data_IF_145882047774
#
_entry.id   IF_145882047774
#
_cell.length_a   1.000
_cell.length_b   1.000
_cell.length_c   1.000
_cell.angle_alpha   90.00
_cell.angle_beta   90.00
_cell.angle_gamma   90.00
#
_symmetry.space_group_name_H-M   'P 1'
#
loop_
_entity.id
_entity.type
_entity.pdbx_description
1 polymer ?
#
# COMPACT_ATOMS: atom_id res chain seq x y z
N UNK A 1 67.09 20.72 -44.58
CA UNK A 1 67.71 21.93 -44.57
C UNK A 1 67.40 22.27 -43.20
N UNK A 2 67.80 22.21 -42.22
CA UNK A 2 68.84 22.66 -41.26
C UNK A 2 68.07 23.25 -40.14
N UNK A 3 68.30 23.27 -38.89
CA UNK A 3 68.93 22.34 -37.85
C UNK A 3 68.57 24.13 -37.06
N UNK A 4 68.43 23.67 -36.01
CA UNK A 4 69.50 23.92 -34.50
C UNK A 4 68.85 25.57 -33.79
N UNK A 5 68.84 25.11 -32.46
CA UNK A 5 69.59 24.69 -31.75
C UNK A 5 69.36 25.76 -30.45
N UNK A 6 68.92 25.39 -29.47
CA UNK A 6 69.37 25.75 -28.23
C UNK A 6 69.67 27.63 -27.52
N UNK A 7 69.63 28.26 -26.45
CA UNK A 7 70.19 28.56 -25.36
C UNK A 7 69.50 29.35 -24.05
N UNK A 8 70.16 28.14 -23.11
CA UNK A 8 69.78 28.58 -21.81
C UNK A 8 70.38 29.73 -20.86
N UNK A 9 69.70 30.70 -20.02
CA UNK A 9 69.38 31.02 -18.63
C UNK A 9 69.37 31.92 -18.98
N UNK A 10 68.59 33.42 -18.04
CA UNK A 10 69.07 32.71 -15.87
C UNK A 10 68.03 33.44 -15.37
N UNK A 11 68.27 32.61 -14.39
CA UNK A 11 67.53 33.14 -12.73
C UNK A 11 67.12 34.57 -12.62
N UNK A 12 65.89 35.09 -12.09
CA UNK A 12 65.89 35.34 -11.05
C UNK A 12 64.52 35.58 -10.27
N UNK A 13 64.54 35.47 -9.16
CA UNK A 13 63.81 35.31 -7.78
C UNK A 13 62.72 35.78 -7.49
N UNK A 14 61.62 35.56 -7.69
CA UNK A 14 60.76 36.56 -7.08
C UNK A 14 59.78 35.86 -6.13
N UNK A 15 59.55 35.46 -4.51
CA UNK A 15 59.22 34.92 -3.64
C UNK A 15 57.91 35.31 -3.47
N UNK A 16 56.46 34.42 -3.66
CA UNK A 16 55.26 34.52 -3.86
C UNK A 16 54.69 33.25 -3.04
N UNK A 17 54.46 33.72 -1.82
CA UNK A 17 53.88 32.49 -0.97
C UNK A 17 52.73 32.39 -1.37
N UNK A 18 52.73 30.70 -1.71
CA UNK A 18 51.47 30.08 -2.27
C UNK A 18 50.66 29.86 -1.13
N UNK A 19 49.64 30.82 -0.43
CA UNK A 19 48.76 29.98 0.66
C UNK A 19 48.27 28.46 0.09
N UNK A 20 48.64 27.43 0.40
CA UNK A 20 47.73 26.39 0.11
C UNK A 20 46.53 26.29 1.07
N UNK A 21 45.31 26.91 0.82
CA UNK A 21 43.97 26.61 1.16
C UNK A 21 44.06 24.52 1.13
N UNK A 22 44.39 24.28 2.65
CA UNK A 22 43.97 23.14 2.45
C UNK A 22 42.56 23.10 2.76
N UNK A 23 41.32 22.66 2.02
CA UNK A 23 39.71 22.88 1.99
C UNK A 23 39.71 21.36 3.12
N UNK A 24 39.58 21.71 3.61
CA UNK A 24 38.65 21.16 4.77
C UNK A 24 37.35 20.42 3.82
N UNK A 25 37.14 19.30 3.67
CA UNK A 25 35.93 19.01 3.08
C UNK A 25 35.53 18.06 4.72
N UNK A 26 34.62 19.11 5.41
CA UNK A 26 33.53 18.55 6.39
C UNK A 26 32.65 17.54 5.51
N UNK A 27 32.98 16.80 5.96
CA UNK A 27 32.22 15.26 5.60
C UNK A 27 31.26 15.91 6.76
N UNK A 28 30.03 16.11 6.40
CA UNK A 28 28.90 16.43 7.41
C UNK A 28 28.23 15.40 7.31
N UNK A 29 28.23 14.79 8.57
CA UNK A 29 27.73 13.42 9.13
C UNK A 29 26.22 14.04 8.52
N UNK A 30 25.16 13.32 8.52
CA UNK A 30 23.64 13.21 8.34
C UNK A 30 23.32 13.60 9.30
N UNK A 31 22.76 14.61 9.72
CA UNK A 31 22.17 14.80 11.22
C UNK A 31 21.09 14.10 11.21
N UNK A 32 21.69 12.90 12.40
CA UNK A 32 20.51 11.95 12.63
C UNK A 32 19.83 12.75 14.10
N UNK A 33 19.45 14.08 14.09
CA UNK A 33 18.35 14.55 14.40
C UNK A 33 17.33 13.75 14.98
N UNK A 34 17.20 12.95 16.16
CA UNK A 34 15.78 12.58 16.40
C UNK A 34 14.98 13.31 16.05
N UNK A 35 14.01 12.76 14.87
CA UNK A 35 12.27 13.43 14.63
C UNK A 35 11.53 13.63 15.90
N UNK A 36 11.82 14.18 16.48
CA UNK A 36 9.94 13.97 17.35
C UNK A 36 8.68 14.57 16.57
N UNK A 37 7.45 14.13 16.92
CA UNK A 37 6.43 14.12 16.21
C UNK A 37 6.15 15.19 16.73
N UNK A 38 5.36 16.10 16.09
CA UNK A 38 4.42 17.62 16.53
C UNK A 38 3.62 17.12 17.39
N UNK A 39 3.77 17.38 18.70
CA UNK A 39 2.33 16.73 19.56
C UNK A 39 1.29 18.08 19.36
N UNK A 40 0.37 17.34 18.54
CA UNK A 40 -1.20 18.21 18.73
C UNK A 40 -1.93 18.34 19.67
N UNK A 41 -2.47 19.06 20.26
CA UNK A 41 -3.20 19.28 21.54
C UNK A 41 -4.52 18.58 21.12
N UNK A 42 -5.28 18.32 22.11
CA UNK A 42 -6.56 17.54 21.98
C UNK A 42 -7.74 17.98 21.70
N UNK A 43 -7.61 19.56 21.59
CA UNK A 43 -8.18 20.66 21.66
C UNK A 43 -8.43 21.55 20.20
N UNK A 44 -6.92 20.75 19.55
CA UNK A 44 -5.80 21.72 18.34
C UNK A 44 -6.32 20.44 17.29
N UNK A 45 -7.66 21.51 16.19
CA UNK A 45 -7.55 20.68 14.99
C UNK A 45 -6.43 20.51 14.04
N UNK A 46 -6.27 19.06 13.73
CA UNK A 46 -5.06 18.76 12.73
C UNK A 46 -5.38 18.92 11.80
N UNK A 47 -3.89 19.50 11.58
CA UNK A 47 -3.45 20.31 9.82
C UNK A 47 -3.27 19.45 8.92
N UNK A 48 -3.98 18.68 7.82
CA UNK A 48 -3.77 17.90 6.81
C UNK A 48 -3.67 18.33 5.88
N UNK A 49 -2.23 17.76 5.67
CA UNK A 49 -2.31 18.43 3.61
C UNK A 49 -2.35 17.13 2.61
N UNK A 50 -2.85 16.96 1.69
CA UNK A 50 -3.45 16.09 1.01
C UNK A 50 -2.85 15.81 -0.09
N UNK A 51 -2.09 15.04 -0.50
CA UNK A 51 -1.10 14.47 -1.64
C UNK A 51 -2.28 13.38 -2.69
N UNK A 52 -2.47 13.85 -3.77
CA UNK A 52 -3.76 12.93 -4.50
C UNK A 52 -4.70 14.30 -3.68
N UNK A 53 -5.33 14.84 -4.58
CA UNK A 53 -6.80 15.73 -4.53
C UNK A 53 -7.65 15.45 -5.11
N UNK A 54 -7.80 14.50 -6.42
CA UNK A 54 -8.98 13.53 -7.02
C UNK A 54 -9.23 12.64 -6.71
N UNK A 55 -10.87 12.05 -7.42
CA UNK A 55 -11.31 10.78 -7.47
C UNK A 55 -10.84 10.23 -5.59
N UNK A 56 -10.51 8.75 -5.20
CA UNK A 56 -10.49 8.62 -4.21
C UNK A 56 -9.76 9.65 -3.18
N UNK A 57 -8.54 10.42 -3.85
CA UNK A 57 -8.09 11.85 -2.79
C UNK A 57 -8.89 12.75 -2.25
N UNK A 58 -9.63 13.31 -2.98
CA UNK A 58 -11.04 14.09 -2.92
C UNK A 58 -12.43 13.08 -1.42
N UNK A 59 -11.78 11.88 -1.68
CA UNK A 59 -12.79 11.31 -0.91
C UNK A 59 -12.28 11.56 1.09
N UNK A 60 -10.75 10.58 1.02
CA UNK A 60 -9.64 11.05 2.02
C UNK A 60 -10.06 12.41 2.45
N UNK A 61 -9.64 13.11 1.82
CA UNK A 61 -9.59 14.65 2.08
C UNK A 61 -10.93 15.50 3.04
N UNK A 62 -11.99 14.45 1.91
CA UNK A 62 -13.62 15.36 2.54
C UNK A 62 -13.75 14.41 4.18
N UNK A 63 -13.46 13.02 4.14
CA UNK A 63 -13.88 12.64 5.59
C UNK A 63 -12.82 12.71 6.32
N UNK A 64 -11.49 13.35 6.48
CA UNK A 64 -10.59 13.48 7.06
C UNK A 64 -11.35 14.93 7.83
N UNK A 65 -11.54 15.98 6.74
CA UNK A 65 -12.35 17.43 7.04
C UNK A 65 -13.39 16.42 8.19
N UNK A 66 -14.36 15.73 7.84
CA UNK A 66 -15.32 15.34 8.49
C UNK A 66 -15.10 15.21 9.75
N UNK A 67 -14.01 14.01 9.98
CA UNK A 67 -13.44 13.37 11.31
C UNK A 67 -12.67 14.78 12.07
N UNK A 68 -12.57 16.01 11.59
CA UNK A 68 -12.27 17.12 12.66
C UNK A 68 -11.13 17.65 11.83
N UNK A 69 -10.25 17.58 10.69
CA UNK A 69 -8.99 17.78 10.43
C UNK A 69 -8.82 19.38 9.78
N UNK A 70 -8.12 20.15 9.80
CA UNK A 70 -8.05 21.44 8.82
C UNK A 70 -7.25 20.83 7.68
N UNK A 71 -7.87 21.35 6.33
CA UNK A 71 -7.21 21.12 5.35
C UNK A 71 -6.46 22.17 4.72
N UNK A 72 -5.04 21.95 5.27
CA UNK A 72 -4.22 23.28 4.63
C UNK A 72 -3.33 23.42 3.12
N UNK A 73 -3.25 22.12 2.89
CA UNK A 73 -2.47 22.11 1.42
C UNK A 73 -3.09 20.90 0.63
N UNK A 74 -2.79 21.20 -0.69
CA UNK A 74 -3.43 20.07 -1.72
C UNK A 74 -2.24 19.70 -2.94
N UNK A 75 -1.35 18.80 -3.02
CA UNK A 75 -1.06 18.93 -3.81
C UNK A 75 -0.94 17.52 -4.94
N UNK A 76 -1.52 17.74 -6.02
CA UNK A 76 -1.93 16.68 -7.72
C UNK A 76 -0.93 17.27 -8.79
N UNK A 77 -0.10 16.45 -9.55
CA UNK A 77 0.41 16.49 -10.63
C UNK A 77 -0.69 16.79 -11.99
N UNK A 78 -1.82 16.54 -11.68
CA UNK A 78 -3.63 16.06 -12.67
C UNK A 78 -4.21 17.77 -11.84
N UNK A 79 -3.84 18.79 -11.95
CA UNK A 79 -4.91 19.80 -11.75
C UNK A 79 -6.25 20.03 -12.68
N UNK A 80 -6.85 19.11 -13.59
CA UNK A 80 -8.17 18.26 -14.08
C UNK A 80 -8.81 18.05 -12.83
N UNK A 81 -7.57 16.62 -12.39
CA UNK A 81 -7.87 15.90 -11.59
C UNK A 81 -8.59 16.11 -10.26
N UNK A 82 -7.96 17.22 -9.53
CA UNK A 82 -8.24 17.54 -8.24
C UNK A 82 -8.94 18.95 -8.30
N UNK A 83 -9.61 19.52 -9.77
CA UNK A 83 -10.32 21.04 -9.25
C UNK A 83 -11.44 20.82 -8.45
N UNK A 84 -11.95 19.74 -8.21
CA UNK A 84 -13.07 19.70 -7.56
C UNK A 84 -13.05 19.72 -5.85
N UNK A 85 -12.03 18.98 -5.97
CA UNK A 85 -10.58 19.41 -4.36
C UNK A 85 -10.17 20.86 -3.83
N UNK A 86 -9.79 21.37 -4.87
CA UNK A 86 -9.09 22.67 -4.56
C UNK A 86 -10.52 23.49 -4.80
N UNK A 87 -11.77 23.33 -5.05
CA UNK A 87 -13.16 24.01 -5.41
C UNK A 87 -13.43 24.14 -3.55
N UNK A 88 -13.86 22.47 -3.21
CA UNK A 88 -14.31 22.50 -1.81
C UNK A 88 -13.06 22.57 -0.94
N UNK A 89 -11.47 22.76 -0.84
CA UNK A 89 -11.02 23.50 -0.13
C UNK A 89 -9.83 24.74 -0.55
N UNK A 90 -10.95 25.36 -1.12
CA UNK A 90 -10.74 27.09 -1.66
C UNK A 90 -9.29 27.77 -0.81
N UNK A 91 -9.32 27.45 0.84
CA UNK A 91 -8.60 28.19 1.87
C UNK A 91 -6.76 27.95 1.98
N UNK A 92 -6.89 26.46 0.86
CA UNK A 92 -5.56 25.51 0.98
C UNK A 92 -4.97 25.69 0.12
N UNK A 93 -3.42 25.63 0.64
CA UNK A 93 -2.33 26.18 -0.50
C UNK A 93 -2.48 25.00 -1.84
N UNK A 94 -2.27 25.32 -2.93
CA UNK A 94 -2.21 24.08 -4.25
C UNK A 94 -0.57 24.29 -4.38
N UNK A 95 -0.21 22.67 -5.03
CA UNK A 95 1.07 22.73 -5.17
C UNK A 95 0.73 21.19 -6.73
N UNK A 96 1.50 21.59 -7.51
CA UNK A 96 1.69 20.25 -8.53
C UNK A 96 2.52 19.00 -7.63
N UNK A 97 3.79 19.38 -6.95
CA UNK A 97 3.85 18.59 -6.50
C UNK A 97 4.60 18.67 -5.12
N UNK A 98 4.07 17.51 -4.40
CA UNK A 98 4.03 17.52 -2.83
C UNK A 98 5.39 17.17 -2.29
N UNK A 99 6.65 17.35 -3.07
CA UNK A 99 7.64 17.51 -2.37
C UNK A 99 7.96 19.34 -2.03
N UNK A 100 7.79 19.92 -3.15
CA UNK A 100 7.87 21.51 -2.85
C UNK A 100 6.61 21.86 -1.66
N UNK A 101 5.71 21.05 -1.95
CA UNK A 101 4.30 21.43 -0.59
C UNK A 101 5.00 21.20 1.25
N UNK A 102 5.65 20.10 1.04
CA UNK A 102 6.46 19.62 2.34
C UNK A 102 7.43 20.46 2.90
N UNK A 103 8.07 20.67 1.03
CA UNK A 103 9.73 21.43 1.81
C UNK A 103 9.31 23.19 2.37
N UNK A 104 8.00 23.51 1.55
CA UNK A 104 7.61 25.05 2.27
C UNK A 104 6.96 25.40 3.04
N UNK A 105 5.82 24.25 3.57
CA UNK A 105 4.67 24.27 4.36
C UNK A 105 4.85 23.17 5.49
N UNK A 106 6.20 22.48 5.58
CA UNK A 106 6.24 21.51 6.65
C UNK A 106 6.17 21.66 7.98
N UNK A 107 6.25 23.03 8.35
CA UNK A 107 5.89 23.76 9.64
C UNK A 107 4.21 23.38 9.91
N UNK A 108 3.61 24.04 9.03
CA UNK A 108 2.21 24.05 9.47
C UNK A 108 1.59 23.01 9.21
N UNK A 109 1.65 22.07 8.80
CA UNK A 109 1.74 20.51 8.60
C UNK A 109 1.60 19.41 9.68
N UNK A 110 0.57 19.09 10.19
CA UNK A 110 0.84 17.92 11.25
C UNK A 110 0.49 16.38 10.37
N UNK A 111 -0.11 16.49 9.51
CA UNK A 111 -0.12 14.62 8.99
C UNK A 111 -0.34 15.49 7.44
N UNK A 112 -0.58 14.12 6.60
CA UNK A 112 -0.78 13.59 5.76
C UNK A 112 -1.94 12.42 4.63
N UNK A 113 -2.50 12.88 4.36
CA UNK A 113 -3.10 11.98 3.36
C UNK A 113 -2.24 11.55 2.12
N UNK A 114 -2.21 10.29 1.72
CA UNK A 114 -1.44 9.84 0.49
C UNK A 114 -2.63 8.75 0.15
N UNK A 115 -2.63 9.80 -1.26
CA UNK A 115 -4.25 9.28 -2.02
C UNK A 115 -3.85 9.18 -3.42
N UNK A 116 -2.49 8.67 -4.02
CA UNK A 116 -1.69 9.05 -5.29
C UNK A 116 -2.53 7.34 -5.70
N UNK A 117 -1.76 7.23 -6.98
CA UNK A 117 -1.69 5.92 -7.63
C UNK A 117 -0.39 5.24 -7.04
N UNK A 118 -0.60 3.56 -6.68
CA UNK A 118 0.13 2.77 -5.91
C UNK A 118 1.31 2.81 -6.16
N UNK A 119 2.44 3.13 -7.04
CA UNK A 119 3.60 3.76 -7.75
C UNK A 119 4.34 4.76 -6.69
N UNK A 120 3.29 5.51 -6.49
CA UNK A 120 4.33 6.96 -5.33
C UNK A 120 3.63 6.91 -4.11
N UNK A 121 2.68 5.67 -3.49
CA UNK A 121 2.82 5.73 -2.22
C UNK A 121 3.81 5.66 -1.64
N UNK A 122 4.71 4.73 -1.26
CA UNK A 122 6.02 4.62 -0.77
C UNK A 122 6.68 5.92 -0.58
N UNK A 123 7.33 6.93 -1.76
CA UNK A 123 8.15 7.90 -1.76
C UNK A 123 7.10 9.35 -1.06
N UNK A 124 5.93 9.03 -1.12
CA UNK A 124 5.18 10.33 -0.77
C UNK A 124 5.38 9.80 0.99
N UNK A 125 4.96 8.58 1.55
CA UNK A 125 5.11 8.22 3.00
C UNK A 125 5.95 8.48 3.68
N UNK A 126 6.97 7.76 2.79
CA UNK A 126 8.60 8.10 3.21
C UNK A 126 8.87 9.25 3.84
N UNK A 127 8.98 10.50 2.66
CA UNK A 127 9.22 11.80 2.80
C UNK A 127 8.44 12.32 4.11
N UNK A 128 7.23 12.32 4.24
CA UNK A 128 6.03 12.83 5.13
C UNK A 128 6.26 12.18 6.38
N UNK A 129 6.94 11.00 6.97
CA UNK A 129 6.97 10.18 7.75
C UNK A 129 8.61 11.18 8.39
N UNK A 130 9.65 11.14 7.66
CA UNK A 130 10.92 11.70 7.70
C UNK A 130 10.82 13.09 8.12
N UNK A 131 9.88 13.71 7.90
CA UNK A 131 10.00 14.93 8.86
C UNK A 131 8.67 14.63 9.81
N UNK A 132 8.90 13.57 10.44
CA UNK A 132 8.32 13.61 11.84
C UNK A 132 6.74 13.78 11.29
N UNK A 133 5.88 13.85 10.62
CA UNK A 133 4.51 13.86 10.39
C UNK A 133 3.44 12.17 10.27
N UNK A 134 2.49 12.59 10.94
CA UNK A 134 1.62 11.39 10.72
C UNK A 134 0.94 10.93 9.11
N UNK A 135 0.29 9.96 8.59
CA UNK A 135 0.51 9.65 7.93
C UNK A 135 -0.68 8.44 7.74
N UNK A 136 -2.19 8.39 6.73
CA UNK A 136 -3.13 8.33 6.22
C UNK A 136 -2.23 7.70 4.86
N UNK A 137 -2.02 6.37 4.66
CA UNK A 137 -1.97 5.95 2.79
C UNK A 137 -2.92 5.62 2.52
N UNK A 138 -3.33 5.09 1.21
CA UNK A 138 -4.32 4.59 0.49
C UNK A 138 -3.63 3.20 0.64
N UNK A 139 -4.23 2.06 0.36
CA UNK A 139 -4.19 0.88 -0.10
C UNK A 139 -3.62 0.79 -1.75
N UNK A 140 -3.27 -0.56 -1.73
CA UNK A 140 -2.60 -1.33 -1.14
C UNK A 140 -1.10 0.01 -0.59
N UNK A 141 -0.71 -0.76 0.69
CA UNK A 141 0.16 0.83 1.21
C UNK A 141 1.00 0.75 0.45
N UNK A 142 1.53 0.11 -0.23
CA UNK A 142 3.45 0.66 -1.19
C UNK A 142 2.64 -0.79 -2.75
N UNK A 143 3.54 -0.50 -3.52
CA UNK A 143 3.64 -0.77 -4.82
C UNK A 143 4.40 -2.04 -5.01
N UNK A 144 5.96 -2.03 -4.22
CA UNK A 144 6.64 -3.23 -3.76
C UNK A 144 6.87 -3.68 -2.09
N UNK A 145 7.41 -4.93 -2.34
CA UNK A 145 7.69 -5.65 -0.72
C UNK A 145 8.50 -4.80 0.05
N UNK A 146 9.48 -4.62 -0.91
CA UNK A 146 10.39 -3.70 -0.81
C UNK A 146 9.83 -2.93 0.19
N UNK A 147 9.20 -1.36 -0.32
CA UNK A 147 8.45 -0.75 0.24
C UNK A 147 8.22 -0.71 1.31
N UNK A 148 6.90 -1.59 1.12
CA UNK A 148 5.96 -2.14 2.42
C UNK A 148 6.97 -1.94 4.09
N UNK A 149 8.03 -2.64 3.53
CA UNK A 149 8.81 -3.22 4.92
C UNK A 149 9.85 -1.62 5.31
N UNK A 150 9.57 -1.04 3.98
CA UNK A 150 10.65 0.39 4.60
C UNK A 150 9.76 1.03 5.17
N UNK A 151 8.44 1.43 4.87
CA UNK A 151 7.45 2.34 4.95
C UNK A 151 7.19 2.04 6.76
N UNK A 152 7.01 0.06 7.00
CA UNK A 152 7.12 0.00 8.10
C UNK A 152 8.07 0.40 9.52
N UNK A 153 9.11 0.34 9.16
CA UNK A 153 10.88 0.80 9.73
C UNK A 153 10.21 1.78 10.09
N UNK A 154 10.43 2.96 9.14
CA UNK A 154 10.65 4.16 9.51
C UNK A 154 9.18 4.79 10.31
N UNK A 155 8.01 4.19 10.17
CA UNK A 155 6.73 4.38 11.13
C UNK A 155 7.42 4.01 12.41
N UNK A 156 8.08 3.12 12.77
CA UNK A 156 8.76 2.63 13.90
C UNK A 156 9.95 3.73 14.36
N UNK A 157 10.54 4.21 13.57
CA UNK A 157 11.55 4.88 13.95
C UNK A 157 10.84 6.31 14.31
N UNK A 158 9.96 6.72 13.51
CA UNK A 158 9.85 8.38 13.43
C UNK A 158 8.44 8.18 14.23
N UNK A 159 8.44 7.64 14.97
CA UNK A 159 6.76 6.93 15.78
C UNK A 159 5.82 7.67 15.61
N UNK A 160 5.64 8.24 14.44
CA UNK A 160 4.22 8.68 13.82
C UNK A 160 3.03 7.62 14.25
N UNK A 161 1.79 8.67 13.99
CA UNK A 161 0.49 7.82 13.76
C UNK A 161 0.40 7.54 12.16
N UNK A 162 0.09 6.15 12.03
CA UNK A 162 0.14 5.77 10.36
C UNK A 162 -1.49 5.44 10.54
N UNK A 163 -2.54 5.06 8.98
CA UNK A 163 -3.07 4.27 9.17
C UNK A 163 -3.47 4.22 7.65
N UNK A 164 -3.51 2.75 7.21
CA UNK A 164 -3.61 2.44 5.83
C UNK A 164 -5.45 2.63 5.57
N UNK A 165 -5.62 2.64 3.96
CA UNK A 165 -6.95 3.12 3.64
C UNK A 165 -7.73 1.81 3.35
N UNK A 166 -7.41 1.00 4.18
CA UNK A 166 -8.57 -0.11 3.98
C UNK A 166 -9.77 -0.51 5.48
N UNK A 167 -10.57 0.30 4.86
CA UNK A 167 -11.19 0.87 5.48
C UNK A 167 -12.42 -0.21 5.88
N UNK A 168 -12.60 -1.54 5.88
CA UNK A 168 -13.23 -2.50 5.85
C UNK A 168 -12.50 -2.83 7.60
N UNK A 169 -11.43 -2.80 7.70
CA UNK A 169 -10.41 -3.22 8.77
C UNK A 169 -11.01 -2.17 9.98
N UNK A 170 -11.85 -0.91 9.94
CA UNK A 170 -12.33 -0.41 11.03
C UNK A 170 -13.51 -0.46 11.58
N UNK A 171 -14.49 -1.40 10.71
CA UNK A 171 -15.86 -1.06 11.09
C UNK A 171 -15.79 -2.70 11.44
N UNK A 172 -17.43 -2.64 12.12
CA UNK A 172 -18.10 -3.87 13.00
C UNK A 172 -17.59 -5.37 12.27
N UNK A 173 -18.21 -5.22 10.92
CA UNK A 173 -18.36 -7.02 10.67
C UNK A 173 -16.85 -7.71 10.39
N UNK A 174 -15.60 -7.26 10.22
CA UNK A 174 -14.20 -7.96 10.49
C UNK A 174 -14.27 -8.59 11.96
N UNK A 175 -14.43 -7.54 12.59
CA UNK A 175 -13.98 -7.34 13.80
C UNK A 175 -15.20 -9.08 14.50
N UNK A 176 -16.79 -8.71 14.18
CA UNK A 176 -17.24 -9.50 14.29
C UNK A 176 -17.04 -11.29 14.01
N UNK A 177 -16.50 -11.23 12.71
CA UNK A 177 -15.85 -12.40 11.92
C UNK A 177 -14.95 -13.19 12.82
N UNK A 178 -13.98 -12.14 13.24
CA UNK A 178 -12.43 -12.29 14.23
C UNK A 178 -13.19 -13.30 15.35
N UNK A 179 -14.18 -12.60 15.90
CA UNK A 179 -14.90 -12.96 17.11
C UNK A 179 -15.64 -14.19 17.12
N UNK A 180 -16.43 -14.70 15.75
CA UNK A 180 -17.07 -15.99 15.33
C UNK A 180 -15.92 -16.67 14.65
N UNK A 181 -14.87 -16.32 14.61
CA UNK A 181 -13.64 -17.50 14.34
C UNK A 181 -12.97 -18.13 15.48
N UNK A 182 -12.89 -17.15 16.07
CA UNK A 182 -11.98 -17.48 17.65
C UNK A 182 -12.97 -17.95 18.89
N UNK A 183 -14.13 -17.61 18.32
CA UNK A 183 -15.11 -18.68 19.56
C UNK A 183 -14.85 -20.12 18.81
N UNK A 184 -14.88 -20.23 17.99
CA UNK A 184 -14.26 -21.96 17.22
C UNK A 184 -15.26 -22.68 16.64
N UNK A 185 -16.86 -21.85 16.03
CA UNK A 185 -17.92 -21.88 15.71
C UNK A 185 -17.49 -22.97 14.48
N UNK A 186 -16.42 -22.78 13.64
CA UNK A 186 -16.16 -23.55 12.62
C UNK A 186 -15.32 -24.73 12.97
N UNK A 187 -14.63 -24.43 14.25
CA UNK A 187 -13.17 -25.38 14.55
C UNK A 187 -12.20 -24.89 13.92
N UNK A 188 -11.66 -25.53 13.76
CA UNK A 188 -10.17 -25.92 12.84
C UNK A 188 -10.26 -25.33 11.29
N UNK A 189 -10.17 -23.95 10.96
CA UNK A 189 -10.33 -23.98 9.47
C UNK A 189 -8.57 -24.45 8.93
N UNK A 190 -9.20 -25.31 7.43
CA UNK A 190 -8.02 -25.85 6.83
C UNK A 190 -7.77 -25.08 5.48
N UNK A 191 -9.04 -24.34 5.11
CA UNK A 191 -9.34 -23.48 3.62
C UNK A 191 -9.96 -22.11 3.53
N UNK A 192 -9.25 -21.48 2.98
CA UNK A 192 -10.24 -19.96 3.22
C UNK A 192 -10.09 -19.65 1.82
N UNK A 193 -11.19 -19.22 0.97
CA UNK A 193 -11.12 -18.52 -0.25
C UNK A 193 -11.92 -17.12 -0.03
N UNK A 194 -11.04 -16.69 -0.77
CA UNK A 194 -11.21 -15.08 -0.98
C UNK A 194 -11.29 -14.41 -2.44
N UNK A 195 -12.16 -13.86 -3.03
CA UNK A 195 -12.45 -13.56 -4.73
C UNK A 195 -12.76 -12.51 -4.69
N UNK A 196 -12.96 -11.77 -5.92
CA UNK A 196 -13.15 -10.75 -6.70
C UNK A 196 -13.71 -10.53 -8.35
N UNK A 197 -14.68 -9.90 -8.22
CA UNK A 197 -14.75 -9.56 -9.94
C UNK A 197 -13.67 -8.55 -10.54
N UNK A 198 -12.79 -8.23 -10.09
CA UNK A 198 -11.58 -7.16 -10.93
C UNK A 198 -10.97 -8.52 -11.34
N UNK A 199 -10.13 -7.80 -12.66
CA UNK A 199 -10.12 -6.22 -12.83
C UNK A 199 -11.52 -5.74 -13.82
N UNK A 200 -11.87 -4.14 -13.46
CA UNK A 200 -12.72 -4.09 -14.31
C UNK A 200 -11.91 -2.99 -15.18
N UNK A 201 -10.89 -2.73 -15.35
CA UNK A 201 -9.88 -2.44 -16.32
C UNK A 201 -9.05 -2.71 -17.28
N UNK A 202 -8.69 -2.52 -17.62
CA UNK A 202 -8.13 -3.13 -19.45
C UNK A 202 -6.80 -3.90 -18.90
N UNK A 203 -6.59 -4.56 -19.23
CA UNK A 203 -5.34 -5.72 -19.02
C UNK A 203 -4.89 -6.58 -19.99
N UNK A 204 -4.53 -7.48 -20.07
CA UNK A 204 -3.48 -8.54 -21.46
C UNK A 204 -3.34 -7.89 -22.23
N UNK A 205 -2.51 -6.33 -21.98
CA UNK A 205 -2.12 -5.36 -23.25
C UNK A 205 -0.33 -5.81 -23.33
N UNK A 206 -0.04 -6.17 -24.25
CA UNK A 206 1.29 -7.06 -24.95
C UNK A 206 2.50 -5.54 -24.74
N UNK A 207 1.81 -4.23 -24.95
CA UNK A 207 2.57 -3.83 -26.10
C UNK A 207 2.82 -1.97 -24.99
N UNK A 208 3.10 -0.82 -25.06
CA UNK A 208 3.12 0.11 -24.90
C UNK A 208 1.79 0.97 -25.75
N UNK A 209 1.18 1.62 -24.81
CA UNK A 209 0.16 2.38 -25.88
C UNK A 209 0.67 3.93 -26.30
N UNK A 210 0.07 4.09 -27.65
CA UNK A 210 0.72 5.19 -28.42
C UNK A 210 0.61 6.47 -27.39
N UNK A 211 2.15 7.14 -28.30
CA UNK A 211 1.95 8.69 -27.88
C UNK A 211 1.14 9.40 -27.31
N UNK A 212 0.68 10.03 -26.69
CA UNK A 212 -0.35 11.19 -26.90
C UNK A 212 0.17 12.65 -26.48
N UNK A 213 -0.61 13.61 -26.50
CA UNK A 213 0.14 15.07 -26.28
C UNK A 213 -0.70 15.02 -24.84
N UNK A 214 0.19 15.78 -23.26
CA UNK A 214 -0.08 15.47 -22.45
C UNK A 214 -0.81 17.20 -22.10
N UNK A 215 -2.19 16.51 -21.68
CA UNK A 215 -3.40 17.85 -20.54
C UNK A 215 -2.05 18.56 -20.27
N UNK A 216 -2.33 20.30 -20.73
CA UNK A 216 -1.85 21.57 -20.25
C UNK A 216 -2.01 21.46 -18.35
N UNK A 217 -2.70 20.85 -18.09
CA UNK A 217 -2.89 21.34 -16.52
C UNK A 217 -2.40 20.05 -16.04
N UNK A 218 -1.44 19.09 -16.58
CA UNK A 218 -1.12 17.78 -15.97
C UNK A 218 0.57 18.34 -16.45
N UNK A 219 1.06 17.81 -14.98
CA UNK A 219 3.01 17.89 -15.22
C UNK A 219 2.97 15.93 -15.22
N UNK A 220 2.91 15.16 -16.49
CA UNK A 220 3.56 13.87 -16.63
C UNK A 220 4.46 13.60 -15.78
N UNK A 221 5.72 13.96 -16.09
CA UNK A 221 6.57 14.05 -14.94
C UNK A 221 7.11 13.69 -13.96
N UNK A 222 5.72 14.47 -13.20
CA UNK A 222 5.12 14.62 -11.89
C UNK A 222 4.78 13.42 -11.29
N UNK A 223 3.54 13.23 -12.20
CA UNK A 223 2.74 11.71 -12.29
C UNK A 223 3.07 10.59 -12.60
N UNK A 224 4.45 10.38 -13.23
CA UNK A 224 5.30 9.21 -13.07
C UNK A 224 5.98 8.50 -12.15
N UNK A 225 6.26 9.80 -11.76
CA UNK A 225 7.08 9.70 -10.23
C UNK A 225 8.33 8.24 -10.20
N UNK A 226 8.23 7.10 -9.89
CA UNK A 226 9.07 6.24 -9.36
C UNK A 226 8.98 5.69 -10.66
N UNK A 227 8.01 5.13 -11.65
CA UNK A 227 8.11 4.83 -12.99
C UNK A 227 8.85 4.58 -13.60
N UNK A 228 9.49 3.91 -14.73
CA UNK A 228 9.64 4.26 -15.76
C UNK A 228 9.94 5.40 -16.68
N UNK A 229 10.55 5.98 -17.40
CA UNK A 229 9.93 7.27 -18.62
C UNK A 229 8.92 6.36 -19.33
N UNK A 230 8.10 6.96 -19.42
CA UNK A 230 6.89 6.80 -20.50
C UNK A 230 6.20 7.49 -21.37
N UNK A 231 5.46 7.76 -22.45
CA UNK A 231 5.06 8.69 -23.10
C UNK A 231 4.01 8.59 -22.27
N UNK A 232 3.24 9.93 -22.41
CA UNK A 232 1.54 9.94 -21.82
C UNK A 232 0.62 8.93 -22.86
N UNK A 233 -0.56 8.47 -22.29
CA UNK A 233 -1.56 8.37 -23.03
C UNK A 233 -2.96 8.32 -22.24
N UNK A 234 -4.25 9.06 -22.72
CA UNK A 234 -5.00 8.97 -21.48
C UNK A 234 -5.47 7.61 -21.02
N UNK A 235 -5.20 6.57 -21.42
CA UNK A 235 -5.72 5.36 -21.28
C UNK A 235 -4.82 4.64 -19.95
N UNK A 236 -3.66 5.31 -19.55
CA UNK A 236 -3.21 5.37 -18.31
C UNK A 236 -4.01 6.07 -17.11
N UNK A 237 -3.98 7.49 -16.95
CA UNK A 237 -4.63 7.89 -16.04
C UNK A 237 -5.99 8.52 -16.56
N UNK A 238 -6.99 8.77 -15.35
CA UNK A 238 -7.09 8.40 -14.01
C UNK A 238 -6.98 7.38 -13.27
N UNK A 239 -7.63 6.32 -14.17
CA UNK A 239 -8.33 5.06 -13.37
C UNK A 239 -7.03 3.75 -13.33
N UNK A 240 -7.33 3.95 -15.30
CA UNK A 240 -6.55 2.59 -15.43
C UNK A 240 -4.99 2.14 -14.87
N UNK A 241 -4.60 2.87 -14.72
CA UNK A 241 -2.88 2.76 -14.19
C UNK A 241 -2.84 1.70 -13.58
N UNK A 242 -4.00 0.94 -12.53
CA UNK A 242 -3.93 -0.16 -11.71
C UNK A 242 -3.64 -1.49 -12.59
N UNK A 243 -3.84 -1.50 -13.80
CA UNK A 243 -3.61 -2.89 -14.75
C UNK A 243 -2.49 -2.73 -15.33
N UNK A 244 -1.78 -2.00 -14.90
CA UNK A 244 0.26 -1.27 -15.74
C UNK A 244 0.65 -1.62 -14.77
N UNK A 245 2.00 -2.69 -14.70
CA UNK A 245 3.04 -3.08 -13.66
C UNK A 245 3.92 -1.80 -13.48
N UNK A 246 4.25 -1.10 -13.94
CA UNK A 246 4.79 0.18 -13.67
C UNK A 246 4.12 1.16 -12.15
N UNK A 247 2.66 1.13 -12.26
CA UNK A 247 1.67 2.33 -12.01
C UNK A 247 0.96 1.40 -10.89
N UNK A 248 0.57 0.30 -11.01
CA UNK A 248 -0.40 -0.53 -9.78
C UNK A 248 0.03 -1.53 -9.62
N UNK A 249 -0.68 -2.51 -8.69
CA UNK A 249 -0.54 -3.80 -8.42
C UNK A 249 -1.67 -5.18 -8.80
N UNK A 250 -2.26 -4.54 -9.58
CA UNK A 250 -3.45 -5.09 -10.50
C UNK A 250 -4.63 -5.84 -9.53
N UNK A 251 -5.54 -6.81 -9.65
CA UNK A 251 -6.62 -7.46 -8.92
C UNK A 251 -6.43 -7.41 -7.69
N UNK A 252 -5.44 -8.19 -7.17
CA UNK A 252 -5.30 -8.65 -5.91
C UNK A 252 -4.06 -7.16 -5.36
N UNK A 253 -3.45 -6.80 -5.77
CA UNK A 253 -3.31 -5.23 -4.71
C UNK A 253 -4.20 -4.32 -4.58
N UNK A 254 -5.18 -4.29 -5.36
CA UNK A 254 -6.75 -3.43 -5.26
C UNK A 254 -7.14 -3.87 -4.18
N UNK A 255 -7.58 -5.03 -4.36
CA UNK A 255 -8.92 -5.92 -3.45
C UNK A 255 -8.31 -6.95 -2.31
N UNK A 256 -7.53 -7.58 -2.20
CA UNK A 256 -6.94 -8.19 -1.36
C UNK A 256 -6.60 -7.73 -0.17
N UNK A 257 -6.57 -5.65 0.44
CA UNK A 257 -6.04 -5.11 1.60
C UNK A 257 -7.94 -4.77 1.60
N UNK A 258 -8.93 -5.62 1.14
CA UNK A 258 -10.23 -5.33 1.48
C UNK A 258 -10.87 -6.52 1.46
N UNK A 259 -10.55 -7.83 0.86
CA UNK A 259 -10.88 -9.04 1.11
C UNK A 259 -10.26 -10.08 1.97
N UNK A 260 -9.18 -9.96 1.34
CA UNK A 260 -8.14 -11.01 2.31
C UNK A 260 -7.70 -10.80 3.87
N UNK A 261 -7.62 -9.35 3.84
CA UNK A 261 -8.00 -8.65 5.47
C UNK A 261 -8.65 -9.68 6.18
N UNK A 262 -9.93 -9.62 6.11
CA UNK A 262 -10.77 -10.94 7.00
C UNK A 262 -10.26 -11.85 7.49
N UNK A 263 -9.50 -12.79 6.44
CA UNK A 263 -8.41 -13.91 6.20
C UNK A 263 -7.30 -13.71 7.35
N UNK A 264 -6.45 -12.82 6.68
CA UNK A 264 -5.19 -12.37 7.46
C UNK A 264 -5.58 -11.98 8.98
N UNK A 265 -6.92 -11.44 9.19
CA UNK A 265 -6.65 -11.23 10.80
C UNK A 265 -7.18 -12.06 11.26
N UNK A 266 -8.69 -12.74 10.86
CA UNK A 266 -8.94 -13.81 11.64
C UNK A 266 -8.70 -15.24 12.06
N UNK A 267 -7.55 -15.39 10.79
CA UNK A 267 -6.38 -16.23 11.21
C UNK A 267 -4.95 -16.53 11.53
N UNK A 268 -4.81 -15.22 12.02
CA UNK A 268 -3.99 -14.97 12.74
C UNK A 268 -2.37 -15.16 12.00
N UNK A 269 -2.38 -14.65 10.25
CA UNK A 269 -1.72 -14.82 9.31
C UNK A 269 -0.49 -14.09 9.76
N UNK A 270 -0.16 -12.51 10.79
CA UNK A 270 0.60 -11.81 10.74
C UNK A 270 1.97 -12.21 11.14
N UNK A 271 1.38 -13.73 11.98
CA UNK A 271 2.40 -14.68 13.09
C UNK A 271 3.32 -15.58 12.30
N UNK A 272 3.01 -15.80 10.81
CA UNK A 272 3.54 -16.70 9.90
C UNK A 272 5.22 -15.95 9.55
N UNK A 273 6.00 -16.56 10.31
CA UNK A 273 7.63 -16.61 10.16
C UNK A 273 7.54 -17.02 8.60
N UNK A 274 6.77 -17.61 7.85
CA UNK A 274 7.35 -18.09 6.60
C UNK A 274 5.80 -18.36 5.78
N UNK A 275 5.75 -18.38 4.78
CA UNK A 275 5.03 -19.03 3.94
C UNK A 275 5.02 -19.04 2.34
N UNK A 276 4.10 -20.08 1.61
CA UNK A 276 4.47 -20.02 0.24
C UNK A 276 3.38 -19.75 -0.53
N UNK A 277 3.54 -19.15 -1.48
CA UNK A 277 2.12 -18.51 -2.67
C UNK A 277 3.11 -19.52 -4.05
N UNK A 278 1.85 -19.69 -4.55
CA UNK A 278 1.51 -20.49 -5.66
C UNK A 278 0.49 -20.15 -6.66
N UNK A 279 1.15 -19.54 -7.87
CA UNK A 279 -0.23 -18.89 -9.29
C UNK A 279 -0.78 -20.53 -9.68
N UNK A 280 -1.78 -20.94 -9.66
CA UNK A 280 -2.53 -21.69 -9.94
C UNK A 280 -3.52 -21.81 -11.15
N UNK A 281 -3.83 -20.29 -11.41
CA UNK A 281 -4.23 -20.08 -12.37
C UNK A 281 -3.64 -18.37 -12.77
N UNK A 282 -3.25 -18.58 -14.39
CA UNK A 282 -2.79 -16.83 -14.52
C UNK A 282 -2.64 -16.86 -16.06
N UNK A 283 -4.28 -15.92 -16.71
CA UNK A 283 -4.59 -16.24 -17.80
C UNK A 283 -4.16 -14.71 -18.11
N UNK A 284 -3.55 -14.47 -19.56
CA UNK A 284 -3.68 -13.39 -19.84
C UNK A 284 -2.58 -12.17 -19.89
N UNK A 285 -1.78 -13.09 -18.55
CA UNK A 285 -0.73 -11.72 -18.41
C UNK A 285 0.65 -11.74 -19.32
N UNK A 286 1.09 -9.80 -19.00
CA UNK A 286 2.20 -9.63 -19.98
C UNK A 286 3.36 -8.82 -19.24
N UNK A 287 3.96 -8.84 -20.18
CA UNK A 287 5.31 -7.89 -19.27
C UNK A 287 4.79 -6.27 -18.86
N UNK A 288 3.68 -6.28 -19.56
CA UNK A 288 3.62 -4.93 -18.89
C UNK A 288 2.12 -4.99 -18.24
N UNK A 289 0.95 -5.43 -17.85
CA UNK A 289 0.12 -5.71 -17.64
C UNK A 289 -0.36 -7.34 -16.58
N UNK A 290 -0.50 -7.34 -15.70
CA UNK A 290 -1.30 -8.28 -14.67
C UNK A 290 -2.35 -9.10 -15.06
N UNK A 291 -2.87 -10.46 -15.23
CA UNK A 291 -3.16 -11.58 -15.78
C UNK A 291 -4.89 -11.09 -15.81
N UNK A 292 -5.57 -11.18 -16.62
CA UNK A 292 -6.69 -10.99 -16.95
C UNK A 292 -7.62 -11.51 -15.73
N UNK A 293 -7.26 -13.03 -15.30
CA UNK A 293 -7.90 -13.64 -14.47
C UNK A 293 -6.32 -14.29 -13.75
N UNK A 294 -6.61 -15.04 -12.57
CA UNK A 294 -5.64 -15.49 -11.46
C UNK A 294 -6.43 -16.79 -10.54
N UNK A 295 -5.78 -17.34 -9.92
CA UNK A 295 -6.10 -18.22 -8.94
C UNK A 295 -4.61 -18.13 -8.37
N UNK A 296 -4.55 -17.91 -6.96
CA UNK A 296 -3.40 -18.10 -6.64
C UNK A 296 -3.74 -18.79 -5.09
N UNK A 297 -2.61 -19.47 -4.63
CA UNK A 297 -2.87 -20.38 -3.15
C UNK A 297 -1.65 -20.23 -2.56
N UNK A 298 -2.10 -19.19 -1.28
CA UNK A 298 -0.86 -19.32 -0.30
C UNK A 298 -1.07 -20.24 1.13
N UNK A 299 -0.44 -21.01 0.83
CA UNK A 299 0.03 -21.98 2.40
C UNK A 299 0.47 -21.28 3.28
N UNK A 300 0.01 -21.34 4.45
CA UNK A 300 0.71 -20.89 5.89
C UNK A 300 1.02 -21.84 6.91
N UNK A 301 2.05 -22.04 7.91
CA UNK A 301 2.71 -23.07 8.51
C UNK A 301 1.25 -23.02 9.67
N UNK A 302 1.35 -23.84 10.76
CA UNK A 302 0.92 -23.83 11.78
C UNK A 302 1.24 -22.30 12.46
N UNK A 303 0.59 -21.54 13.64
CA UNK A 303 1.20 -20.10 13.98
C UNK A 303 0.58 -20.56 15.03
N UNK A 304 0.74 -19.90 16.10
CA UNK A 304 0.29 -20.02 17.82
C UNK A 304 -0.44 -21.32 17.83
N UNK A 305 -2.11 -21.00 18.40
CA UNK A 305 -2.96 -21.98 18.37
C UNK A 305 -3.57 -22.67 17.75
N UNK A 306 -3.12 -21.77 16.28
CA UNK A 306 -3.90 -22.16 14.63
C UNK A 306 -3.05 -23.06 13.91
N UNK A 307 -3.99 -24.12 13.39
CA UNK A 307 -3.17 -25.24 12.49
C UNK A 307 -2.75 -24.42 11.27
N UNK A 308 -1.97 -25.45 10.34
CA UNK A 308 -2.01 -24.67 8.91
C UNK A 308 -2.64 -24.43 8.18
N UNK A 309 -2.83 -23.85 7.35
CA UNK A 309 -4.39 -23.40 6.49
C UNK A 309 -3.16 -22.57 5.03
N UNK A 310 -4.26 -22.87 3.94
CA UNK A 310 -4.34 -22.81 2.71
C UNK A 310 -5.38 -21.41 2.36
N UNK A 311 -5.05 -20.10 1.73
CA UNK A 311 -5.86 -19.01 2.02
C UNK A 311 -6.00 -19.04 -0.12
N UNK A 312 -6.95 -19.01 -0.79
CA UNK A 312 -6.90 -19.11 -1.97
C UNK A 312 -7.64 -17.41 -2.56
N UNK A 313 -6.53 -17.05 -3.23
CA UNK A 313 -7.08 -16.02 -3.78
C UNK A 313 -7.21 -16.39 -5.34
N UNK A 314 -8.55 -15.68 -5.58
CA UNK A 314 -9.28 -15.85 -6.85
C UNK A 314 -9.92 -14.38 -7.52
N UNK A 315 -9.80 -14.04 -8.60
CA UNK A 315 -9.44 -12.56 -9.61
C UNK A 315 -10.01 -13.03 -10.99
N UNK A 316 -10.65 -12.11 -11.87
CA UNK A 316 -11.36 -12.29 -12.81
C UNK A 316 -12.44 -13.10 -12.99
N UNK A 317 -13.74 -12.97 -11.92
CA UNK A 317 -14.73 -13.27 -11.78
C UNK A 317 -14.66 -15.35 -11.24
N UNK A 318 -13.62 -15.42 -11.42
CA UNK A 318 -13.19 -16.96 -10.78
C UNK A 318 -13.89 -16.88 -9.24
N UNK A 319 -14.75 -17.95 -9.01
CA UNK A 319 -15.37 -17.72 -7.66
C UNK A 319 -14.86 -19.55 -7.46
N UNK A 320 -15.33 -19.39 -5.80
CA UNK A 320 -14.23 -20.79 -5.07
C UNK A 320 -15.98 -21.89 -5.93
N UNK A 321 -15.32 -22.98 -5.33
CA UNK A 321 -15.81 -24.52 -5.76
C UNK A 321 -17.17 -24.08 -4.39
N UNK A 322 -18.38 -24.45 -4.52
CA UNK A 322 -19.17 -24.66 -4.00
C UNK A 322 -19.30 -25.77 -2.91
N UNK A 323 -19.13 -25.50 -1.33
CA UNK A 323 -19.52 -26.91 -1.01
C UNK A 323 -20.89 -27.29 -0.93
N UNK A 324 -21.21 -29.25 -1.32
CA UNK A 324 -22.05 -29.76 -1.93
C UNK A 324 -23.60 -29.45 -0.92
N UNK A 325 -22.95 -29.44 0.46
CA UNK A 325 -23.65 -29.24 1.68
C UNK A 325 -24.64 -27.69 1.94
N UNK A 326 -23.94 -26.01 0.86
CA UNK A 326 -24.29 -25.51 1.31
C UNK A 326 -25.81 -25.33 -0.08
N UNK A 327 -26.85 -24.97 -0.04
CA UNK A 327 -28.28 -24.84 -1.12
C UNK A 327 -27.73 -23.86 -1.86
N UNK A 328 -27.73 -24.50 -3.24
CA UNK A 328 -27.68 -23.16 -4.31
C UNK A 328 -28.20 -22.17 -4.38
N UNK A 329 -29.71 -21.85 -3.55
CA UNK A 329 -29.70 -20.33 -3.83
C UNK A 329 -28.77 -19.82 -2.91
N UNK A 330 -28.25 -20.12 -1.84
CA UNK A 330 -27.66 -19.47 -0.44
C UNK A 330 -26.34 -18.93 -1.46
N UNK A 331 -26.49 -17.54 -1.06
CA UNK A 331 -25.61 -16.23 -1.26
C UNK A 331 -24.10 -16.90 -0.49
N UNK A 332 -22.75 -16.95 -1.18
CA UNK A 332 -21.69 -16.98 -0.33
C UNK A 332 -21.16 -15.38 -0.73
N UNK A 333 -20.65 -15.14 0.39
CA UNK A 333 -19.90 -13.50 0.62
C UNK A 333 -21.19 -12.42 -0.12
N UNK A 334 -20.67 -11.88 -0.84
CA UNK A 334 -21.17 -10.73 -1.72
C UNK A 334 -22.00 -11.17 -3.05
N UNK A 335 -21.60 -12.22 -3.36
CA UNK A 335 -21.78 -12.82 -4.76
C UNK A 335 -20.41 -12.75 -5.27
N UNK A 336 -20.18 -11.33 -6.25
CA UNK A 336 -19.05 -11.20 -6.94
C UNK A 336 -18.06 -10.63 -6.26
N UNK A 337 -17.92 -10.32 -5.01
CA UNK A 337 -16.77 -10.30 -3.69
C UNK A 337 -16.74 -11.14 -2.51
N UNK A 338 -15.88 -11.66 -1.75
CA UNK A 338 -16.39 -12.22 -0.44
C UNK A 338 -15.09 -13.11 0.02
N UNK A 339 -15.35 -13.53 0.90
CA UNK A 339 -14.93 -14.25 1.84
C UNK A 339 -15.74 -15.61 2.20
N UNK A 340 -15.04 -16.78 1.92
CA UNK A 340 -15.23 -18.11 2.69
C UNK A 340 -14.84 -19.06 3.55
N UNK A 341 -14.77 -19.47 4.56
CA UNK A 341 -13.99 -20.21 4.97
C UNK A 341 -14.37 -21.89 5.35
N UNK A 342 -13.65 -22.29 5.07
CA UNK A 342 -13.42 -24.04 5.43
C UNK A 342 -13.13 -24.63 6.80
N UNK A 343 -14.06 -24.76 7.84
CA UNK A 343 -13.45 -25.36 8.89
C UNK A 343 -13.77 -26.81 9.18
N UNK A 344 -13.58 -27.66 10.29
CA UNK A 344 -13.98 -28.83 10.68
C UNK A 344 -15.19 -29.13 11.15
N UNK A 345 -15.94 -27.80 11.44
CA UNK A 345 -17.38 -27.88 11.63
C UNK A 345 -18.28 -27.32 10.79
N UNK A 346 -17.79 -26.44 10.10
CA UNK A 346 -18.81 -25.94 9.23
C UNK A 346 -17.92 -24.68 8.35
N UNK A 347 -18.68 -23.74 7.91
CA UNK A 347 -18.26 -22.86 7.23
C UNK A 347 -19.21 -21.43 7.74
N UNK A 348 -18.01 -19.93 7.46
CA UNK A 348 -18.18 -19.34 7.58
C UNK A 348 -17.93 -18.19 6.35
N UNK A 349 -19.34 -17.24 6.37
CA UNK A 349 -18.65 -16.57 5.31
C UNK A 349 -18.87 -14.96 5.65
N UNK A 350 -18.34 -13.99 4.59
CA UNK A 350 -18.43 -12.46 4.49
C UNK A 350 -18.04 -12.13 3.44
N UNK A 351 -18.89 -10.54 3.20
CA UNK A 351 -19.08 -9.76 2.09
C UNK A 351 -17.48 -9.10 1.80
N UNK A 352 -17.32 -8.60 0.92
CA UNK A 352 -16.06 -7.30 0.00
C UNK A 352 -15.27 -7.17 1.22
N UNK A 353 -15.67 -6.28 2.60
CA UNK A 353 -15.43 -5.93 3.85
C UNK A 353 -15.31 -6.58 5.08
N UNK A 354 -15.02 -7.44 4.50
CA UNK A 354 -15.47 -8.70 6.19
C UNK A 354 -16.66 -8.26 6.64
N UNK A 355 -17.94 -7.88 6.01
CA UNK A 355 -19.04 -6.97 6.24
C UNK A 355 -19.92 -8.51 6.32
N UNK A 356 -21.18 -8.33 7.01
CA UNK A 356 -22.52 -9.33 7.45
C UNK A 356 -21.57 -10.75 7.55
N UNK A 357 -20.51 -10.98 8.58
CA UNK A 357 -20.44 -12.33 8.82
C UNK A 357 -21.72 -13.23 9.25
N UNK A 358 -21.62 -14.79 8.58
CA UNK A 358 -22.41 -15.45 9.33
C UNK A 358 -22.41 -16.89 8.58
N UNK A 359 -23.01 -18.01 9.44
CA UNK A 359 -22.35 -19.54 9.41
C UNK A 359 -23.14 -19.94 7.90
N UNK A 360 -22.42 -20.90 7.37
CA UNK A 360 -23.46 -21.31 6.28
C UNK A 360 -23.95 -22.76 6.45
N UNK A 361 -24.90 -23.72 6.23
CA UNK A 361 -25.79 -23.00 5.57
C UNK A 361 -26.90 -22.08 6.90
N UNK A 362 -27.56 -20.74 6.15
CA UNK A 362 -27.93 -20.10 6.64
C UNK A 362 -29.03 -20.24 7.67
N UNK A 363 -29.08 -21.63 7.67
CA UNK A 363 -30.27 -21.76 9.02
C UNK A 363 -29.47 -22.72 9.89
N UNK A 364 -28.03 -22.45 10.19
CA UNK A 364 -27.33 -22.44 11.43
C UNK A 364 -27.28 -20.94 12.25
N UNK A 365 -27.69 -20.05 11.31
CA UNK A 365 -27.41 -18.65 12.42
C UNK A 365 -29.22 -18.61 13.21
N UNK A 366 -29.85 -19.42 12.91
CA UNK A 366 -31.21 -19.45 13.58
C UNK A 366 -30.74 -19.63 15.50
N UNK A 367 -29.98 -20.42 15.75
CA UNK A 367 -29.91 -21.06 16.75
C UNK A 367 -28.14 -20.40 17.54
N UNK A 368 -27.61 -19.56 16.33
CA UNK A 368 -26.43 -19.36 16.55
C UNK A 368 -26.43 -17.38 17.65
N UNK A 369 -25.54 -17.63 18.76
CA UNK A 369 -25.78 -16.50 19.72
C UNK A 369 -23.93 -16.30 19.43
N UNK A 370 -23.82 -15.10 18.91
CA UNK A 370 -22.30 -14.21 18.77
C UNK A 370 -21.88 -14.12 19.38
N UNK A 371 -20.66 -14.63 20.10
CA UNK A 371 -19.94 -13.89 21.31
C UNK A 371 -19.93 -12.43 21.83
N UNK A 372 -19.79 -12.29 23.26
CA UNK A 372 -19.69 -10.40 23.34
C UNK A 372 -18.63 -9.74 22.76
N UNK A 373 -18.69 -8.55 22.08
CA UNK A 373 -17.52 -7.75 21.76
C UNK A 373 -16.20 -8.03 22.47
N UNK A 374 -15.07 -8.90 22.16
CA UNK A 374 -13.39 -8.91 22.33
C UNK A 374 -12.85 -7.67 22.26
N UNK A 375 -12.75 -7.19 20.45
CA UNK A 375 -11.84 -6.50 19.78
C UNK A 375 -12.85 -5.02 19.90
N UNK A 376 -11.92 -4.58 20.35
CA UNK A 376 -12.32 -2.80 20.36
C UNK A 376 -13.03 -2.12 19.21
N UNK A 377 -13.85 -1.42 19.39
CA UNK A 377 -14.94 -0.97 18.57
C UNK A 377 -13.81 0.37 17.70
N UNK A 378 -13.99 0.82 16.58
CA UNK A 378 -13.41 2.26 16.33
C UNK A 378 -14.70 3.26 16.33
N UNK A 379 -13.77 4.58 16.65
CA UNK A 379 -15.06 5.27 16.49
C UNK A 379 -15.39 5.95 15.19
N UNK A 380 -16.47 5.81 15.30
CA UNK A 380 -17.61 5.84 14.09
C UNK A 380 -17.94 4.47 13.12
N UNK A 381 -17.04 3.81 13.49
CA UNK A 381 -16.42 2.76 12.62
C UNK A 381 -15.70 3.23 10.83
N UNK A 382 -15.03 3.90 11.22
CA UNK A 382 -14.23 4.81 10.62
C UNK A 382 -13.09 5.03 10.28
N UNK A 383 -11.80 4.75 9.38
CA UNK A 383 -10.36 5.17 9.55
C UNK A 383 -10.14 6.68 9.84
N UNK A 384 -10.65 7.19 9.38
CA UNK A 384 -10.28 8.95 9.56
C UNK A 384 -10.36 9.29 10.68
N UNK A 385 -11.83 9.47 11.73
CA UNK A 385 -11.93 9.01 13.28
C UNK A 385 -10.91 8.80 13.74
N UNK A 386 -10.19 7.21 13.68
CA UNK A 386 -9.33 6.49 14.29
C UNK A 386 -7.91 7.00 13.98
N UNK A 387 -8.03 7.62 13.09
CA UNK A 387 -6.25 8.49 12.75
C UNK A 387 -6.53 9.74 13.52
N UNK A 388 -7.25 10.40 13.53
CA UNK A 388 -7.33 11.85 14.14
C UNK A 388 -7.30 11.82 15.48
N UNK A 389 -8.44 10.84 15.78
CA UNK A 389 -8.45 10.42 17.32
C UNK A 389 -6.93 10.34 18.04
N UNK A 390 -6.07 9.08 17.06
CA UNK A 390 -5.04 8.86 17.36
C UNK A 390 -3.72 9.04 17.75
N UNK A 391 -4.08 10.74 16.57
CA UNK A 391 -3.11 11.95 16.81
C UNK A 391 -3.44 12.78 17.83
N UNK A 392 -4.24 13.29 18.24
CA UNK A 392 -5.05 14.02 18.99
C UNK A 392 -4.55 13.19 20.50
N UNK A 393 -4.73 12.17 21.26
CA UNK A 393 -5.07 11.51 22.04
C UNK A 393 -4.07 10.63 22.36
N UNK A 394 -3.04 10.39 21.75
CA UNK A 394 -1.96 9.04 21.27
C UNK A 394 -2.69 7.91 21.05
N UNK A 395 -1.75 6.95 20.89
CA UNK A 395 -2.32 5.43 20.43
C UNK A 395 -1.72 4.66 19.37
N UNK A 396 -2.49 3.55 19.16
CA UNK A 396 -2.64 2.82 17.22
C UNK A 396 -3.66 3.13 16.97
N UNK A 397 -3.61 3.40 15.55
CA UNK A 397 -4.70 3.29 15.04
C UNK A 397 -5.25 1.50 14.24
N UNK A 398 -6.19 1.47 13.74
CA UNK A 398 -6.78 0.00 13.68
C UNK A 398 -5.99 -0.90 12.62
N UNK A 399 -5.46 -0.27 11.41
CA UNK A 399 -4.63 -0.69 10.42
C UNK A 399 -3.74 0.38 10.17
N UNK A 400 -2.40 -0.09 11.14
CA UNK A 400 -1.54 1.03 11.27
C UNK A 400 -0.21 0.04 10.21
N UNK A 401 0.40 0.89 10.10
CA UNK A 401 1.98 0.27 9.00
C UNK A 401 2.28 -0.96 10.32
N UNK A 402 1.73 -1.32 10.93
CA UNK A 402 2.78 -2.74 11.90
C UNK A 402 1.74 -4.00 11.39
N UNK A 403 0.08 -3.80 11.34
CA UNK A 403 -0.52 -4.40 10.54
C UNK A 403 -0.63 -3.76 8.68
N UNK A 404 -0.39 -3.13 8.30
CA UNK A 404 -1.01 -3.17 7.05
C UNK A 404 -0.11 -3.16 6.34
N UNK A 405 1.65 -3.21 6.66
CA UNK A 405 2.46 -3.37 5.72
C UNK A 405 2.73 -5.04 5.82
N UNK A 406 2.70 -6.04 6.82
CA UNK A 406 2.22 -7.34 6.38
C UNK A 406 1.40 -7.66 5.80
N UNK A 407 0.15 -7.30 5.78
CA UNK A 407 -0.96 -7.54 4.53
C UNK A 407 -0.67 -7.74 3.32
N UNK A 408 0.06 -6.21 3.11
CA UNK A 408 0.29 -5.95 1.73
C UNK A 408 1.64 -6.45 1.20
N UNK A 409 2.58 -7.21 1.49
CA UNK A 409 3.53 -8.12 1.35
C UNK A 409 2.80 -9.41 0.89
N UNK A 410 1.96 -9.80 1.50
CA UNK A 410 1.00 -11.23 1.37
C UNK A 410 0.50 -10.86 -0.27
N UNK A 411 -0.29 -9.66 0.41
CA UNK A 411 -0.92 -9.15 -1.66
C UNK A 411 -0.10 -9.27 -2.39
N UNK A 412 1.17 -8.40 -2.25
CA UNK A 412 2.16 -8.12 -3.20
C UNK A 412 2.91 -9.15 -3.89
N UNK A 413 3.09 -10.53 -2.97
CA UNK A 413 3.73 -11.59 -2.74
C UNK A 413 3.14 -12.76 -3.93
N UNK A 414 1.61 -12.52 -3.88
CA UNK A 414 0.80 -13.31 -4.95
C UNK A 414 1.50 -12.73 -6.61
N UNK A 415 1.55 -11.51 -6.24
CA UNK A 415 2.35 -10.83 -7.64
C UNK A 415 3.15 -11.58 -7.91
N UNK A 416 4.23 -11.61 -7.60
CA UNK A 416 5.66 -12.45 -7.58
C UNK A 416 5.85 -13.72 -7.95
N UNK A 417 4.33 -14.46 -7.22
CA UNK A 417 4.42 -15.79 -7.20
C UNK A 417 3.31 -16.51 -8.96
N UNK A 418 3.02 -15.18 -9.81
CA UNK A 418 2.74 -15.25 -11.20
C UNK A 418 3.59 -15.32 -11.55
N UNK A 419 4.80 -14.76 -11.94
CA UNK A 419 5.83 -14.72 -12.30
C UNK A 419 7.28 -16.54 -11.94
N UNK A 420 6.68 -16.90 -11.48
CA UNK A 420 7.21 -18.32 -10.98
C UNK A 420 6.24 -19.42 -12.05
N UNK A 421 5.62 -18.98 -12.79
CA UNK A 421 5.29 -20.24 -14.12
C UNK A 421 4.30 -21.57 -13.33
N UNK A 422 3.86 -21.04 -11.69
CA UNK A 422 3.09 -22.52 -11.37
C UNK A 422 4.12 -22.94 -10.21
N UNK A 423 5.27 -22.74 -10.45
CA UNK A 423 6.40 -23.23 -8.90
C UNK A 423 5.87 -22.65 -7.70
N UNK A 424 5.56 -23.57 -6.69
CA UNK A 424 5.05 -22.44 -5.41
C UNK A 424 6.88 -21.86 -4.84
N UNK A 425 6.32 -20.72 -4.83
CA UNK A 425 7.34 -19.49 -4.03
C UNK A 425 7.33 -19.21 -2.24
N UNK A 426 8.81 -19.96 -1.89
CA UNK A 426 8.84 -19.96 -0.09
C UNK A 426 9.20 -18.19 0.35
N UNK A 427 8.56 -17.70 0.85
CA UNK A 427 8.81 -16.37 1.41
C UNK A 427 9.10 -16.45 2.65
N UNK A 428 10.70 -15.85 3.13
CA UNK A 428 11.17 -15.67 4.68
C UNK A 428 10.59 -14.60 5.15
N UNK A 429 9.63 -14.27 5.98
CA UNK A 429 9.35 -12.90 6.62
C UNK A 429 10.10 -11.90 6.95
N UNK A 430 11.16 -12.72 7.80
CA UNK A 430 11.97 -12.33 8.98
C UNK A 430 12.86 -11.86 7.86
N UNK A 431 13.39 -12.50 6.57
CA UNK A 431 14.42 -11.49 5.93
C UNK A 431 14.19 -10.94 4.66
N UNK A 432 12.82 -11.18 4.68
CA UNK A 432 12.05 -10.60 3.02
C UNK A 432 13.06 -10.83 2.02
N UNK A 433 12.75 -12.33 1.67
CA UNK A 433 13.50 -12.74 0.63
C UNK A 433 12.95 -13.84 0.43
N UNK A 434 12.71 -14.24 -1.03
CA UNK A 434 12.25 -15.76 -1.58
C UNK A 434 13.54 -16.69 -1.30
N UNK A 435 13.40 -17.91 -0.60
CA UNK A 435 14.45 -18.59 -0.26
C UNK A 435 14.56 -19.63 -1.48
N UNK A 436 13.84 -20.29 -2.24
CA UNK A 436 13.87 -21.39 -2.91
C UNK A 436 14.19 -21.33 -4.52
N UNK A 437 13.87 -19.34 -4.81
CA UNK A 437 13.73 -18.92 -6.23
C UNK A 437 14.34 -17.81 -6.22
N UNK A 438 16.05 -17.99 -5.68
CA UNK A 438 16.34 -16.73 -5.57
C UNK A 438 16.98 -15.58 -6.69
N UNK A 439 16.30 -16.02 -7.90
CA UNK A 439 16.52 -14.63 -8.68
C UNK A 439 14.94 -14.28 -9.05
N UNK A 440 14.23 -14.94 -8.23
CA UNK A 440 12.76 -13.69 -8.13
C UNK A 440 12.55 -12.78 -7.04
N UNK A 441 14.23 -12.78 -6.25
CA UNK A 441 14.20 -11.66 -5.38
C UNK A 441 14.17 -10.16 -6.09
N UNK A 442 14.75 -10.15 -7.52
CA UNK A 442 14.52 -8.99 -7.87
C UNK A 442 13.21 -8.13 -8.21
N UNK A 443 12.17 -9.32 -8.28
CA UNK A 443 10.83 -8.38 -8.27
C UNK A 443 10.11 -8.17 -6.51
N UNK A 444 10.71 -8.12 -5.81
CA UNK A 444 10.63 -7.76 -4.13
C UNK A 444 10.55 -6.14 -4.17
N UNK A 445 11.21 -5.73 -5.06
CA UNK A 445 11.74 -3.95 -5.48
C UNK A 445 11.53 -3.95 -6.68
N UNK A 446 11.69 -2.18 -7.39
CA UNK A 446 11.54 -1.82 -8.57
C UNK A 446 13.15 -1.26 -8.75
N UNK A 447 13.53 -0.91 -9.28
CA UNK A 447 14.10 0.23 -10.28
C UNK A 447 13.87 1.59 -10.02
N UNK A 448 14.05 2.55 -9.50
CA UNK A 448 13.62 3.58 -9.45
C UNK A 448 14.18 4.74 -10.48
N UNK A 449 13.41 6.16 -10.99
CA UNK A 449 13.60 6.71 -11.84
C UNK A 449 14.66 7.90 -10.93
N UNK A 450 15.74 8.38 -11.55
CA UNK A 450 16.43 9.28 -10.81
C UNK A 450 15.80 10.72 -10.54
N UNK A 451 16.22 11.00 -9.04
CA UNK A 451 15.62 12.06 -7.98
C UNK A 451 14.24 11.08 -7.73
N UNK A 452 13.98 10.17 -7.67
CA UNK A 452 13.13 9.35 -7.47
C UNK A 452 13.10 8.04 -6.27
N UNK A 453 14.32 7.94 -5.73
CA UNK A 453 15.25 6.50 -5.37
C UNK A 453 14.73 6.69 -3.62
N UNK A 454 14.65 5.19 -3.05
CA UNK A 454 14.34 4.91 -1.88
C UNK A 454 15.19 4.16 -1.31
N UNK A 455 15.61 4.28 0.24
CA UNK A 455 16.71 3.36 0.67
C UNK A 455 15.89 2.34 1.00
N UNK A 456 15.86 1.30 0.34
CA UNK A 456 15.05 -0.25 0.28
C UNK A 456 15.80 -1.06 0.22
#
# INVERSE_FOLDING_TARGET
>A
MDKNQITRRAFLAASTTTAVLTGCASSQKPNTAKVVPGKVSPNQKVNVACIGGGGKGLDDMMNAKKAGANIVAIADPDWNRAAEGFYKCKDAKQYKDYRVMLDEMGKDIDACTVSTPDHTHAPAAYRVMKLGKHVYCQKPLTHTIAEARLLRKVAQEAKVVTQMGNQGHCQVGVRELCEMMWSGVIGDVKEAHVWTNRPIWPQGIAAPLPAEPVPAEMDWNLWIGTAPERAYNSKYAPFNWRGWWDFGCGAIGDMACHIMDAAFWSLNLIEAETFTAQAIVSEGMTDQTPPLKSTIKIDFPARGKMGPVSVYWHDGGILPTRPADIPADQKIGDGNNGSLFIGSKGYLTAGEYGGHPRLLPDSKMADYKKPAPSIKRVSHNDPYYDWIECIQNGGKTASNFDYASPLTVVANFGNVALHAKGEPLIYDVKNGKVTNNPKLNALLTKEYRKGWELPV
#
